data_IF_323168919918
#
_entry.id   IF_323168919918
#
_cell.length_a   1.000
_cell.length_b   1.000
_cell.length_c   1.000
_cell.angle_alpha   90.00
_cell.angle_beta   90.00
_cell.angle_gamma   90.00
#
_symmetry.space_group_name_H-M   'P 1'
#
loop_
_entity.id
_entity.type
_entity.pdbx_description
1 polymer ?
#
# COMPACT_ATOMS: atom_id res chain seq x y z
N UNK A 1 5.56 9.21 -14.56
CA UNK A 1 4.58 10.56 -15.15
C UNK A 1 3.69 10.80 -14.32
N UNK A 2 3.17 11.55 -14.29
CA UNK A 2 1.70 11.82 -13.72
C UNK A 2 0.58 11.84 -14.22
N UNK A 3 0.67 10.74 -15.02
CA UNK A 3 -0.92 9.86 -15.54
C UNK A 3 -0.69 8.31 -15.86
N UNK A 4 0.24 7.76 -15.04
CA UNK A 4 0.30 6.36 -14.81
C UNK A 4 0.10 5.59 -13.49
N UNK A 5 -0.93 6.04 -13.13
CA UNK A 5 -1.23 5.53 -11.53
C UNK A 5 -0.92 4.11 -11.62
N UNK A 6 -0.80 3.05 -12.35
CA UNK A 6 -0.20 1.76 -12.48
C UNK A 6 1.56 1.74 -12.53
N UNK A 7 1.83 2.63 -12.41
CA UNK A 7 3.91 3.02 -12.21
C UNK A 7 4.00 3.38 -11.35
N UNK A 8 3.26 3.93 -10.37
CA UNK A 8 3.50 4.16 -9.32
C UNK A 8 3.44 3.23 -8.17
N UNK A 9 4.27 2.63 -7.33
CA UNK A 9 4.56 1.62 -6.55
C UNK A 9 3.44 2.01 -5.08
N UNK A 10 3.64 3.75 -4.66
CA UNK A 10 2.64 4.06 -3.52
C UNK A 10 1.31 4.10 -3.87
N UNK A 11 0.81 3.53 -5.07
CA UNK A 11 -0.70 3.45 -5.20
C UNK A 11 -0.94 2.12 -4.80
N UNK A 12 -0.11 1.35 -5.38
CA UNK A 12 -0.50 -0.31 -5.54
C UNK A 12 -0.23 -0.30 -3.45
N UNK A 13 0.59 0.13 -2.60
CA UNK A 13 0.91 0.28 -1.13
C UNK A 13 -0.85 0.84 -0.81
N UNK A 14 -1.38 1.73 -0.90
CA UNK A 14 -2.46 2.48 -0.69
C UNK A 14 -3.72 1.59 -1.11
N UNK A 15 -3.75 0.89 -2.01
CA UNK A 15 -4.52 -0.23 -2.68
C UNK A 15 -4.74 -1.53 -1.57
N UNK A 16 -3.34 -1.85 -1.34
CA UNK A 16 -3.25 -3.06 -0.66
C UNK A 16 -3.55 -2.88 1.32
N UNK A 17 -3.24 -1.35 1.71
CA UNK A 17 -3.43 -1.12 2.87
C UNK A 17 -5.14 -0.99 2.65
N UNK A 18 -5.86 -0.42 2.04
CA UNK A 18 -7.10 -0.39 1.76
C UNK A 18 -8.16 -1.75 1.85
N UNK A 19 -7.66 -2.43 1.01
CA UNK A 19 -7.83 -3.77 1.20
C UNK A 19 -7.48 -4.62 2.44
N UNK A 20 -6.68 -4.51 3.08
CA UNK A 20 -6.34 -5.63 4.41
C UNK A 20 -6.39 -5.33 5.35
N UNK A 21 -5.84 -3.44 5.73
CA UNK A 21 -6.05 -3.67 6.68
C UNK A 21 -6.79 -2.25 6.81
N UNK A 22 -7.41 -1.58 6.28
CA UNK A 22 -8.57 -0.71 6.40
C UNK A 22 -9.81 -1.22 5.92
N UNK A 23 -10.18 -2.01 5.13
CA UNK A 23 -11.18 -2.87 4.95
C UNK A 23 -12.39 -3.02 5.95
N UNK A 24 -13.29 -2.89 6.16
CA UNK A 24 -14.80 -2.84 6.95
C UNK A 24 -14.51 -2.20 8.35
N UNK A 25 -13.58 -1.33 8.06
CA UNK A 25 -13.44 -0.71 9.62
C UNK A 25 -14.47 0.88 9.19
N UNK A 26 -15.13 0.61 10.38
CA UNK A 26 -15.60 1.97 10.97
C UNK A 26 -15.05 3.15 11.85
N UNK A 27 -14.51 3.82 11.08
CA UNK A 27 -14.16 5.10 12.21
C UNK A 27 -15.00 5.57 12.61
N UNK A 28 -14.21 6.34 14.07
CA UNK A 28 -15.31 7.07 14.90
C UNK A 28 -14.97 8.77 14.53
N UNK A 29 -13.71 8.94 14.69
CA UNK A 29 -13.36 10.55 15.01
C UNK A 29 -12.11 10.59 13.51
N UNK A 30 -11.64 11.59 13.42
CA UNK A 30 -10.53 12.14 11.88
C UNK A 30 -9.18 11.36 12.75
N UNK A 31 -8.94 11.36 14.34
CA UNK A 31 -7.82 10.50 15.08
C UNK A 31 -8.20 9.13 14.59
N UNK A 32 -8.76 8.54 14.76
CA UNK A 32 -9.00 7.01 14.83
C UNK A 32 -8.72 6.37 13.13
N UNK A 33 -9.43 7.64 12.10
CA UNK A 33 -8.46 6.99 10.93
C UNK A 33 -7.10 7.38 10.78
N UNK A 34 -6.34 8.41 11.34
CA UNK A 34 -5.23 8.38 11.53
C UNK A 34 -4.08 7.45 12.03
N UNK A 35 -4.61 7.11 13.60
CA UNK A 35 -4.22 6.22 14.06
C UNK A 35 -4.20 4.47 12.99
N UNK A 36 -5.39 4.80 12.62
CA UNK A 36 -5.54 2.96 11.67
C UNK A 36 -4.64 3.03 10.79
N UNK A 37 -4.47 3.90 10.06
CA UNK A 37 -3.65 4.34 8.84
C UNK A 37 -2.52 4.81 9.53
N UNK A 38 -1.86 4.69 10.17
CA UNK A 38 -0.35 4.42 10.81
C UNK A 38 -0.21 3.05 11.37
N UNK A 39 -1.07 2.48 12.12
CA UNK A 39 -0.94 1.19 12.74
C UNK A 39 -0.53 -0.30 11.16
N UNK A 40 -1.84 0.38 10.20
CA UNK A 40 -1.49 -0.36 8.95
C UNK A 40 -0.26 -0.39 8.27
N UNK A 41 0.19 1.56 8.26
CA UNK A 41 1.66 1.57 7.36
C UNK A 41 2.29 0.48 8.81
N UNK A 42 2.84 0.67 9.74
CA UNK A 42 3.62 -0.13 10.55
C UNK A 42 3.55 -1.31 10.67
N UNK A 43 2.43 -2.19 10.36
CA UNK A 43 2.21 -3.01 10.00
C UNK A 43 2.99 -3.84 9.13
N UNK A 44 2.64 -2.95 7.61
CA UNK A 44 3.39 -3.41 6.14
C UNK A 44 4.65 -3.30 6.09
N UNK A 45 5.04 -2.10 6.78
CA UNK A 45 6.53 -2.06 6.23
C UNK A 45 7.77 -3.48 7.47
N UNK A 46 7.01 -3.58 8.24
CA UNK A 46 7.77 -4.25 9.46
C UNK A 46 7.37 -5.79 8.36
N UNK A 47 7.01 -6.03 7.36
CA UNK A 47 6.95 -7.43 6.38
C UNK A 47 8.10 -6.72 4.91
N UNK A 48 8.92 -6.31 5.32
CA UNK A 48 9.76 -6.21 4.45
C UNK A 48 10.03 -7.24 3.11
N UNK A 49 9.47 -8.32 3.03
CA UNK A 49 9.03 -9.25 1.69
C UNK A 49 7.88 -8.46 1.09
N UNK A 50 7.08 -8.47 1.65
CA UNK A 50 5.65 -8.07 1.53
C UNK A 50 6.02 -6.51 0.84
N UNK A 51 6.78 -5.65 1.15
CA UNK A 51 6.73 -4.59 0.73
C UNK A 51 7.82 -4.60 -0.81
N UNK A 52 8.82 -5.43 -0.62
CA UNK A 52 9.52 -5.64 -2.42
C UNK A 52 8.39 -6.47 -3.30
N UNK A 53 7.27 -7.49 -2.57
CA UNK A 53 6.82 -7.45 -3.52
C UNK A 53 5.41 -7.01 -4.29
N UNK A 54 4.69 -6.25 -3.50
CA UNK A 54 3.90 -4.66 -4.02
C UNK A 54 4.68 -3.84 -4.66
N UNK A 55 5.79 -3.10 -4.23
CA UNK A 55 6.93 -2.59 -5.13
C UNK A 55 7.82 -3.02 -6.76
N UNK A 56 7.16 -4.70 -6.86
CA UNK A 56 7.52 -5.60 -7.88
C UNK A 56 6.98 -5.17 -8.96
N UNK A 57 7.66 -5.54 -10.17
CA UNK A 57 7.04 -5.56 -11.40
C UNK A 57 7.62 -6.21 -12.55
N UNK A 58 6.76 -7.12 -13.17
CA UNK A 58 7.03 -8.14 -14.32
C UNK A 58 7.60 -7.59 -15.58
N UNK A 59 7.28 -6.32 -15.68
CA UNK A 59 7.69 -5.79 -16.68
C UNK A 59 9.06 -4.79 -16.75
N UNK A 60 9.28 -4.83 -15.29
CA UNK A 60 10.84 -4.16 -15.25
C UNK A 60 11.79 -5.23 -15.30
N UNK A 61 11.46 -6.52 -15.54
CA UNK A 61 11.89 -7.70 -16.20
C UNK A 61 12.08 -7.58 -17.94
N UNK A 62 12.28 -6.30 -18.36
CA UNK A 62 12.88 -6.74 -19.83
C UNK A 62 14.62 -7.20 -19.93
N UNK A 63 14.08 -8.55 -19.90
CA UNK A 63 14.99 -9.36 -19.98
C UNK A 63 14.25 -10.23 -21.76
N UNK A 64 15.11 -9.60 -22.64
CA UNK A 64 15.46 -9.70 -24.14
C UNK A 64 15.98 -11.33 -24.03
#
# INVERSE_FOLDING_TARGET
PAYSPELNPIEQVWQWLRQNELANKCFKDYDDIVESCSNAWNSFISDIKRVKDICFRDWLNLSG
#
